data_IF_408896770042
#
_entry.id   IF_408896770042
#
_cell.length_a   1.000
_cell.length_b   1.000
_cell.length_c   1.000
_cell.angle_alpha   90.00
_cell.angle_beta   90.00
_cell.angle_gamma   90.00
#
_symmetry.space_group_name_H-M   'P 1'
#
loop_
_entity.id
_entity.type
_entity.pdbx_description
1 polymer ?
#
# COMPACT_ATOMS: atom_id res chain seq x y z
N UNK A 1 16.75 29.30 20.62
CA UNK A 1 15.03 28.51 20.43
C UNK A 1 14.56 28.06 20.05
N UNK A 2 14.11 27.07 19.99
CA UNK A 2 14.07 25.42 19.76
C UNK A 2 12.84 25.39 18.87
N UNK A 3 12.25 25.86 18.31
CA UNK A 3 10.85 25.78 17.77
C UNK A 3 11.08 25.74 16.28
N UNK A 4 12.15 25.23 15.63
CA UNK A 4 12.04 24.67 14.34
C UNK A 4 11.77 23.64 13.96
N UNK A 5 10.96 23.93 12.61
CA UNK A 5 10.21 22.75 12.04
C UNK A 5 10.82 22.11 10.88
N UNK A 6 10.76 21.02 10.36
CA UNK A 6 10.77 19.87 9.23
C UNK A 6 10.00 19.91 8.35
N UNK A 7 8.99 20.08 7.69
CA UNK A 7 7.73 19.31 6.79
C UNK A 7 8.59 18.41 5.65
N UNK A 8 7.70 16.85 5.35
CA UNK A 8 8.10 16.38 4.49
C UNK A 8 7.10 17.36 3.38
N UNK A 9 8.03 17.26 2.06
CA UNK A 9 7.06 17.79 0.73
C UNK A 9 7.39 17.28 -0.30
N UNK A 10 6.57 16.73 -1.58
CA UNK A 10 6.74 16.77 -3.04
C UNK A 10 6.93 17.67 -4.05
N UNK A 11 7.92 17.76 -4.93
CA UNK A 11 7.68 18.52 -5.91
C UNK A 11 9.01 19.19 -6.28
N UNK A 12 9.54 19.81 -6.83
CA UNK A 12 10.88 20.70 -7.24
C UNK A 12 11.60 21.71 -6.36
N UNK A 13 10.73 22.21 -5.58
CA UNK A 13 11.50 23.12 -4.30
C UNK A 13 10.40 22.92 -3.18
N UNK A 14 10.82 23.46 -2.16
CA UNK A 14 10.34 23.96 -0.98
C UNK A 14 8.79 25.18 -0.90
N UNK A 15 9.18 25.92 -2.21
CA UNK A 15 8.55 27.17 -1.94
C UNK A 15 7.33 26.92 -2.97
N UNK A 16 7.15 25.72 -3.73
CA UNK A 16 5.63 25.47 -4.94
C UNK A 16 5.64 24.06 -4.64
N UNK A 17 6.48 23.30 -3.79
CA UNK A 17 6.25 21.88 -3.44
C UNK A 17 4.63 21.65 -2.55
N UNK A 18 4.85 20.64 -2.30
CA UNK A 18 3.20 20.12 -2.05
C UNK A 18 3.67 19.81 -0.50
N UNK A 19 3.12 19.72 0.61
CA UNK A 19 3.14 18.70 2.05
C UNK A 19 3.05 17.31 1.50
N UNK A 20 3.96 16.90 1.80
CA UNK A 20 3.54 15.58 2.19
C UNK A 20 2.42 14.73 3.18
N UNK A 21 1.93 13.86 2.92
CA UNK A 21 1.02 13.61 4.07
C UNK A 21 0.82 12.15 3.99
N UNK A 22 0.37 10.96 4.66
CA UNK A 22 0.21 9.96 5.10
C UNK A 22 1.64 9.10 4.69
N UNK A 23 2.75 9.70 4.99
CA UNK A 23 4.02 9.30 4.48
C UNK A 23 4.29 8.45 6.55
N UNK A 24 4.40 8.57 7.33
CA UNK A 24 4.16 7.93 8.92
C UNK A 24 3.84 7.49 9.35
N UNK A 25 2.21 8.17 8.87
CA UNK A 25 0.64 8.56 10.09
C UNK A 25 0.10 7.94 8.67
N UNK A 26 -1.37 7.47 9.16
CA UNK A 26 -2.73 7.78 7.99
C UNK A 26 -3.91 9.28 8.34
N UNK A 27 -3.15 9.89 9.25
CA UNK A 27 -4.08 10.51 10.51
C UNK A 27 -3.27 11.99 10.46
N UNK A 28 -2.10 12.30 9.89
CA UNK A 28 -1.45 13.69 10.02
C UNK A 28 -2.08 14.56 8.49
N UNK A 29 -2.38 15.72 8.47
CA UNK A 29 -2.26 16.38 7.52
C UNK A 29 -1.18 16.64 6.77
N UNK A 30 -0.03 17.08 7.59
CA UNK A 30 1.18 17.00 6.79
C UNK A 30 2.06 16.41 7.73
N UNK A 31 2.85 15.62 7.20
CA UNK A 31 3.84 14.72 8.11
C UNK A 31 5.53 15.70 8.59
N UNK A 32 4.75 16.11 9.87
CA UNK A 32 6.17 16.73 10.44
C UNK A 32 7.21 16.23 11.75
N UNK A 33 8.39 17.36 11.86
CA UNK A 33 8.74 17.17 13.16
C UNK A 33 9.22 18.36 13.56
N UNK A 34 9.21 18.73 14.94
CA UNK A 34 9.18 20.03 15.14
C UNK A 34 9.83 20.17 16.71
N UNK A 35 10.19 18.75 17.59
CA UNK A 35 10.72 18.67 18.29
C UNK A 35 12.20 17.75 18.17
N UNK A 36 13.52 18.74 18.03
CA UNK A 36 14.66 17.38 18.54
C UNK A 36 15.09 16.59 19.15
N UNK A 37 15.00 15.75 18.92
CA UNK A 37 15.91 14.32 20.29
C UNK A 37 17.16 14.95 20.87
N UNK A 38 17.78 15.54 19.47
CA UNK A 38 19.22 15.47 20.14
C UNK A 38 19.59 17.35 19.85
N UNK A 39 20.07 18.06 20.85
CA UNK A 39 20.47 19.31 20.46
C UNK A 39 21.79 20.18 21.05
N UNK A 40 22.83 20.50 19.65
CA UNK A 40 24.16 20.71 20.26
C UNK A 40 23.95 22.57 19.43
N UNK A 41 24.75 22.83 19.61
CA UNK A 41 25.41 24.23 18.94
C UNK A 41 25.11 24.46 17.29
N UNK A 42 25.50 23.03 16.86
CA UNK A 42 25.89 22.77 15.29
C UNK A 42 25.12 21.72 14.65
N UNK A 43 24.35 21.12 15.40
CA UNK A 43 23.64 19.42 15.08
C UNK A 43 22.38 19.82 16.19
N UNK A 44 21.16 19.19 15.13
CA UNK A 44 20.01 18.73 15.58
C UNK A 44 19.30 17.74 15.46
N UNK A 45 18.89 16.73 15.71
CA UNK A 45 17.98 15.60 15.23
C UNK A 45 16.47 15.18 15.32
N UNK A 46 15.80 15.50 14.12
CA UNK A 46 14.51 15.13 13.98
C UNK A 46 14.13 13.91 13.76
N UNK A 47 13.05 13.30 14.77
CA UNK A 47 12.15 11.89 14.65
C UNK A 47 10.99 12.37 13.79
N UNK A 48 10.53 11.87 12.36
CA UNK A 48 9.48 12.52 11.98
C UNK A 48 7.93 11.76 12.62
N UNK A 49 8.02 10.23 13.09
CA UNK A 49 7.33 9.54 13.72
C UNK A 49 8.53 8.96 14.98
N UNK A 50 7.44 8.04 15.83
CA UNK A 50 7.96 6.61 16.26
C UNK A 50 6.99 5.56 15.45
N UNK A 51 6.26 5.84 14.62
CA UNK A 51 6.03 4.64 13.63
C UNK A 51 7.09 4.63 12.53
N UNK A 52 7.04 3.71 11.53
CA UNK A 52 7.79 3.15 10.28
C UNK A 52 7.04 3.79 9.02
N UNK A 53 7.31 4.36 8.08
CA UNK A 53 7.26 4.61 7.22
C UNK A 53 6.24 4.10 6.07
N UNK A 54 5.10 4.25 6.04
CA UNK A 54 4.15 3.75 4.92
C UNK A 54 4.49 3.47 3.53
N UNK A 55 4.72 4.52 3.23
CA UNK A 55 5.40 4.58 1.75
C UNK A 55 6.45 4.96 1.59
N UNK A 56 7.33 4.63 0.26
CA UNK A 56 8.64 5.19 -0.54
C UNK A 56 8.47 6.40 -1.21
N UNK A 57 9.48 6.51 -1.53
CA UNK A 57 9.45 7.91 -2.25
C UNK A 57 11.19 8.66 -1.80
N UNK A 58 10.92 10.05 -2.45
CA UNK A 58 11.98 10.85 -2.56
C UNK A 58 11.24 12.26 -1.85
N UNK A 59 11.37 13.03 -0.59
CA UNK A 59 10.49 14.01 -0.23
C UNK A 59 11.96 14.77 0.15
N UNK A 60 11.44 15.97 -0.26
CA UNK A 60 12.04 17.14 0.14
C UNK A 60 12.00 17.79 1.78
N UNK A 61 12.95 17.88 2.21
CA UNK A 61 12.88 18.51 3.66
C UNK A 61 13.02 19.83 4.09
N UNK A 62 11.81 20.39 3.99
CA UNK A 62 11.59 21.43 3.68
C UNK A 62 11.41 22.23 5.90
N UNK A 63 12.03 23.15 5.76
CA UNK A 63 12.39 23.56 7.06
C UNK A 63 11.78 25.33 7.15
N UNK A 64 11.57 25.77 8.66
CA UNK A 64 10.84 26.65 9.18
C UNK A 64 11.19 27.27 10.15
N UNK A 65 11.83 28.37 10.63
CA UNK A 65 12.12 28.80 11.87
C UNK A 65 11.48 29.57 12.50
N UNK A 66 11.67 29.16 13.61
CA UNK A 66 11.12 29.60 15.12
C UNK A 66 9.28 29.82 15.43
N UNK A 67 8.56 30.32 16.45
CA UNK A 67 7.49 29.98 16.94
C UNK A 67 6.48 30.50 15.81
N UNK A 68 7.38 31.01 14.71
CA UNK A 68 5.96 31.43 13.88
C UNK A 68 5.55 30.38 12.64
N UNK A 69 6.16 29.06 12.30
CA UNK A 69 6.07 27.65 11.70
C UNK A 69 4.76 27.17 12.12
N UNK A 70 4.07 27.22 10.74
CA UNK A 70 2.59 26.43 11.18
C UNK A 70 2.61 25.37 10.11
N UNK A 71 2.59 23.98 10.39
CA UNK A 71 2.67 22.90 9.23
C UNK A 71 1.73 22.61 9.06
N UNK A 72 0.52 22.76 9.73
CA UNK A 72 -0.80 22.54 9.69
C UNK A 72 -1.86 23.09 8.63
N UNK A 73 -1.60 24.64 8.41
CA UNK A 73 -1.98 25.88 7.63
C UNK A 73 -1.29 26.44 7.08
N UNK A 74 -0.22 27.50 7.23
CA UNK A 74 0.80 28.14 6.27
C UNK A 74 1.91 27.74 6.25
N UNK A 75 1.61 27.05 4.90
CA UNK A 75 3.32 26.54 4.45
C UNK A 75 4.18 27.64 3.94
N UNK A 76 4.23 28.74 3.53
CA UNK A 76 4.60 30.07 3.51
C UNK A 76 5.92 29.99 3.86
N UNK A 77 5.94 29.80 4.62
CA UNK A 77 7.27 29.87 6.28
C UNK A 77 8.01 28.88 5.63
N UNK A 78 7.83 27.56 5.46
CA UNK A 78 8.89 26.18 4.63
C UNK A 78 9.37 26.38 3.32
N UNK A 79 9.56 27.44 2.89
CA UNK A 79 10.67 27.55 1.67
C UNK A 79 12.09 27.49 1.58
N UNK A 80 12.97 27.29 2.92
CA UNK A 80 14.29 26.73 2.98
C UNK A 80 14.19 25.44 2.88
N UNK A 81 15.14 25.03 1.56
CA UNK A 81 15.49 23.62 1.73
C UNK A 81 16.53 23.43 2.33
N UNK A 82 16.23 22.09 3.54
CA UNK A 82 17.21 21.25 4.58
C UNK A 82 17.57 19.89 4.17
N UNK A 83 17.65 19.52 2.46
CA UNK A 83 17.80 18.54 1.93
C UNK A 83 16.99 17.28 1.48
N UNK A 84 16.51 16.20 0.98
CA UNK A 84 16.45 15.15 0.43
C UNK A 84 16.05 13.98 1.34
N UNK A 85 15.44 13.35 1.73
CA UNK A 85 15.03 12.13 2.66
C UNK A 85 14.13 10.98 1.35
N UNK A 86 15.34 9.50 1.14
CA UNK A 86 14.42 8.37 0.15
C UNK A 86 14.36 7.62 1.34
N UNK A 87 13.64 7.22 0.82
CA UNK A 87 12.19 6.55 1.70
C UNK A 87 12.52 5.10 0.64
N UNK A 88 12.90 4.01 0.55
CA UNK A 88 13.21 2.97 0.10
C UNK A 88 11.33 2.21 0.12
N UNK A 89 11.26 1.83 -0.67
CA UNK A 89 9.53 1.64 -0.92
C UNK A 89 8.87 1.52 -1.88
N UNK A 90 7.76 0.80 -1.72
CA UNK A 90 6.22 1.33 -3.21
C UNK A 90 5.93 2.99 -2.40
N UNK A 91 5.39 3.60 -4.00
CA UNK A 91 4.94 4.62 -3.07
C UNK A 91 3.25 4.86 -2.61
N UNK A 92 3.02 3.52 -2.53
CA UNK A 92 1.59 3.16 -2.06
C UNK A 92 0.17 3.72 -2.87
N UNK A 93 0.69 3.83 -4.17
CA UNK A 93 -0.53 4.36 -5.02
C UNK A 93 -0.90 3.33 -5.94
N UNK A 94 -0.83 2.02 -5.89
CA UNK A 94 -0.83 0.94 -7.50
C UNK A 94 -2.44 1.16 -6.87
N UNK A 95 -3.10 1.08 -8.14
CA UNK A 95 -4.42 0.31 -8.33
C UNK A 95 -4.30 -0.52 -10.02
N UNK A 96 -5.39 -0.98 -9.88
CA UNK A 96 -4.78 -1.88 -11.16
C UNK A 96 -6.82 -1.53 -12.02
N UNK A 97 -7.55 -0.53 -11.54
CA UNK A 97 -8.55 -0.10 -12.09
C UNK A 97 -9.10 -0.19 -13.51
N UNK A 98 -7.69 0.13 -14.30
CA UNK A 98 -7.44 0.42 -15.81
C UNK A 98 -7.24 -1.00 -16.36
N UNK A 99 -6.90 -1.91 -15.89
CA UNK A 99 -6.46 -3.39 -16.25
C UNK A 99 -6.82 -4.49 -15.41
N UNK A 100 -7.65 -4.69 -14.72
CA UNK A 100 -8.30 -5.46 -13.31
C UNK A 100 -7.94 -6.86 -13.71
N UNK A 101 -7.18 -7.18 -12.68
CA UNK A 101 -7.22 -9.22 -12.80
C UNK A 101 -9.20 -9.56 -12.69
N UNK A 102 -9.27 -10.72 -13.18
CA UNK A 102 -10.50 -11.41 -13.00
C UNK A 102 -10.69 -12.96 -13.23
N UNK A 103 -11.19 -12.79 -12.27
CA UNK A 103 -11.09 -14.45 -11.52
C UNK A 103 -11.42 -15.08 -12.58
N UNK A 104 -10.64 -16.59 -12.25
CA UNK A 104 -11.10 -18.06 -13.56
C UNK A 104 -9.86 -17.29 -13.93
N UNK A 105 -9.20 -15.98 -14.72
CA UNK A 105 -8.06 -15.84 -15.98
C UNK A 105 -7.56 -15.58 -15.49
N UNK A 106 -5.83 -16.31 -16.04
CA UNK A 106 -4.88 -16.50 -15.68
C UNK A 106 -3.95 -15.02 -16.78
N UNK A 107 -4.22 -14.08 -15.68
CA UNK A 107 -3.86 -12.66 -16.83
C UNK A 107 -2.98 -12.00 -15.61
N UNK A 108 -3.30 -11.97 -14.37
CA UNK A 108 -3.17 -10.86 -13.29
C UNK A 108 -1.38 -10.74 -12.87
N UNK A 109 -1.11 -9.81 -13.84
CA UNK A 109 0.24 -9.13 -13.84
C UNK A 109 0.02 -7.69 -12.72
N UNK A 110 0.71 -7.22 -12.12
CA UNK A 110 1.15 -6.17 -11.46
C UNK A 110 2.40 -5.55 -11.70
N UNK A 111 2.23 -4.17 -12.05
CA UNK A 111 3.84 -3.71 -11.63
C UNK A 111 3.26 -2.09 -10.82
N UNK A 112 4.14 -2.16 -9.76
CA UNK A 112 4.28 -1.05 -8.72
C UNK A 112 4.87 0.26 -8.63
N UNK A 113 5.16 1.11 -8.62
CA UNK A 113 6.24 2.28 -8.50
C UNK A 113 6.34 2.48 -7.13
N UNK A 114 7.47 3.08 -7.04
CA UNK A 114 8.49 3.29 -5.83
C UNK A 114 10.11 3.87 -6.11
N UNK A 115 10.70 3.43 -4.62
CA UNK A 115 12.00 3.95 -5.35
C UNK A 115 12.59 3.03 -3.94
N UNK A 116 14.04 2.44 -4.80
CA UNK A 116 14.92 1.87 -3.80
C UNK A 116 14.50 -0.16 -4.05
N UNK A 117 13.99 -0.62 -5.08
CA UNK A 117 13.60 -1.61 -4.83
C UNK A 117 14.60 -2.32 -5.69
N UNK A 118 14.93 -4.07 -4.72
CA UNK A 118 15.55 -4.94 -4.90
C UNK A 118 14.79 -6.08 -5.27
N UNK A 119 15.60 -6.98 -5.88
CA UNK A 119 15.05 -8.15 -6.49
C UNK A 119 14.69 -9.22 -5.80
N UNK A 120 14.75 -9.48 -4.66
CA UNK A 120 14.03 -9.99 -3.47
C UNK A 120 13.07 -9.47 -2.86
N UNK A 121 12.64 -8.41 -2.98
CA UNK A 121 11.35 -7.80 -2.81
C UNK A 121 10.22 -8.51 -2.86
N UNK A 122 9.03 -8.66 -1.72
CA UNK A 122 8.29 -9.68 -1.80
C UNK A 122 7.03 -8.75 -1.39
N UNK A 123 5.81 -8.98 -2.56
CA UNK A 123 4.21 -8.61 -2.20
C UNK A 123 3.50 -10.12 -1.48
N UNK A 124 2.51 -9.18 -0.71
CA UNK A 124 1.94 -10.42 -0.18
C UNK A 124 0.26 -9.79 -0.41
N UNK A 125 -0.73 -10.59 -0.47
CA UNK A 125 -2.18 -9.89 -0.10
C UNK A 125 -2.59 -10.18 0.99
N UNK A 126 -3.25 -8.96 1.20
CA UNK A 126 -3.70 -9.07 2.71
C UNK A 126 -5.10 -8.31 2.57
N UNK A 127 -6.11 -8.66 3.81
CA UNK A 127 -7.32 -8.33 4.04
C UNK A 127 -7.29 -7.30 5.08
N UNK A 128 -8.36 -6.28 5.64
CA UNK A 128 -8.08 -4.97 6.85
C UNK A 128 -8.28 -3.44 5.95
N UNK A 129 -7.43 -3.04 6.74
CA UNK A 129 -7.52 -1.27 6.86
C UNK A 129 -6.20 -1.17 6.00
N UNK A 130 -5.53 -1.76 6.64
CA UNK A 130 -3.94 -1.37 6.51
C UNK A 130 -2.98 -2.47 6.39
N UNK A 131 -1.62 -2.43 6.01
CA UNK A 131 -0.63 -4.04 5.95
C UNK A 131 -0.03 -4.18 7.44
N UNK A 132 -0.44 -3.01 8.22
CA UNK A 132 0.33 -3.27 9.92
C UNK A 132 -0.65 -3.72 10.88
N UNK A 133 -1.94 -4.18 10.45
CA UNK A 133 -2.75 -4.79 10.90
C UNK A 133 -4.17 -5.71 10.51
N UNK A 134 -3.52 -5.91 9.02
CA UNK A 134 -4.23 -6.72 8.15
C UNK A 134 -3.90 -8.10 8.37
N UNK A 135 -4.87 -8.83 7.52
CA UNK A 135 -4.74 -9.95 7.67
C UNK A 135 -4.48 -10.85 6.55
N UNK A 136 -3.22 -11.82 6.50
CA UNK A 136 -2.94 -12.19 4.82
C UNK A 136 -4.18 -12.63 4.65
N UNK A 137 -4.34 -12.64 2.75
CA UNK A 137 -5.42 -13.19 2.70
C UNK A 137 -4.65 -14.48 1.89
N UNK A 138 -5.74 -15.97 1.64
CA UNK A 138 -5.32 -16.85 1.55
C UNK A 138 -6.34 -17.31 0.34
N UNK A 139 -5.53 -18.44 -0.50
CA UNK A 139 -6.81 -19.00 -1.32
C UNK A 139 -7.45 -18.26 -2.59
N UNK A 140 -6.72 -16.74 -2.39
CA UNK A 140 -7.12 -16.24 -3.57
C UNK A 140 -6.65 -16.59 -4.76
N UNK A 141 -5.27 -17.16 -4.90
CA UNK A 141 -4.28 -17.42 -6.32
C UNK A 141 -3.67 -19.02 -6.37
N UNK A 142 -3.74 -19.32 -5.39
CA UNK A 142 -3.36 -20.52 -4.75
C UNK A 142 -4.00 -21.27 -3.36
N UNK A 143 -4.72 -22.85 -3.73
CA UNK A 143 -5.27 -23.42 -2.31
C UNK A 143 -3.93 -24.25 -1.73
N UNK A 144 -3.23 -24.35 -2.02
CA UNK A 144 -1.79 -25.09 -1.21
C UNK A 144 -0.66 -24.32 -0.46
N UNK A 145 -0.74 -23.14 -0.50
CA UNK A 145 0.10 -22.04 0.20
C UNK A 145 -0.88 -21.46 1.23
N UNK A 146 -0.40 -21.30 2.63
CA UNK A 146 -0.69 -20.65 3.63
C UNK A 146 -0.62 -18.93 3.94
N UNK A 147 -0.16 -18.58 2.63
CA UNK A 147 -0.48 -17.28 2.08
C UNK A 147 -0.46 -16.90 0.72
N UNK A 148 -1.20 -16.26 0.37
CA UNK A 148 -1.19 -15.85 -1.33
C UNK A 148 0.01 -14.94 -1.53
N UNK A 149 0.91 -15.11 -2.09
CA UNK A 149 2.14 -13.98 -2.21
C UNK A 149 2.72 -14.00 -3.93
N UNK A 150 2.68 -13.00 -4.36
CA UNK A 150 3.78 -13.01 -5.37
C UNK A 150 4.86 -13.71 -6.17
N UNK A 151 5.06 -14.03 -7.05
CA UNK A 151 6.59 -14.94 -7.62
C UNK A 151 7.51 -13.12 -7.36
N UNK A 152 8.72 -14.15 -7.33
CA UNK A 152 9.99 -12.82 -7.60
C UNK A 152 9.83 -12.06 -8.86
N UNK A 153 9.87 -10.89 -8.60
CA UNK A 153 9.89 -9.91 -9.51
C UNK A 153 10.37 -9.81 -10.76
N UNK A 154 9.26 -10.02 -12.14
CA UNK A 154 10.12 -10.42 -12.98
C UNK A 154 10.20 -9.55 -14.28
N UNK A 155 9.93 -7.92 -14.01
CA UNK A 155 10.85 -7.29 -14.05
C UNK A 155 11.57 -6.06 -12.30
N UNK A 156 12.44 -5.45 -13.07
CA UNK A 156 12.99 -4.56 -11.37
C UNK A 156 14.15 -3.65 -12.06
N UNK A 157 13.36 -2.53 -11.49
CA UNK A 157 14.45 -1.16 -11.66
C UNK A 157 14.44 -0.76 -10.55
N UNK A 158 15.07 0.57 -10.11
CA UNK A 158 14.66 1.02 -8.81
C UNK A 158 13.77 1.88 -8.52
N UNK A 159 12.99 1.96 -9.44
CA UNK A 159 11.39 3.05 -9.54
C UNK A 159 10.48 2.10 -9.89
N UNK A 160 10.46 0.96 -10.13
CA UNK A 160 9.65 -0.12 -10.58
C UNK A 160 9.53 -1.44 -10.54
N UNK A 161 8.77 -2.30 -9.79
CA UNK A 161 8.49 -3.81 -9.85
C UNK A 161 7.23 -4.03 -10.46
N UNK A 162 8.01 -5.57 -11.44
CA UNK A 162 6.45 -6.05 -12.21
C UNK A 162 6.43 -7.61 -10.96
N UNK A 163 5.39 -7.67 -10.58
CA UNK A 163 4.81 -9.03 -10.11
C UNK A 163 3.88 -9.94 -10.70
N UNK A 164 3.60 -10.93 -10.36
CA UNK A 164 2.88 -11.92 -11.36
C UNK A 164 2.39 -13.14 -9.96
N UNK A 165 0.83 -12.85 -9.45
CA UNK A 165 0.55 -13.68 -8.27
C UNK A 165 0.44 -14.98 -9.17
N UNK A 166 1.38 -15.68 -8.95
CA UNK A 166 1.24 -17.58 -9.76
C UNK A 166 1.05 -17.85 -10.87
N UNK A 167 1.44 -18.92 -11.87
CA UNK A 167 0.77 -19.24 -12.60
C UNK A 167 -0.61 -19.58 -12.89
N UNK A 168 -1.41 -19.35 -11.78
CA UNK A 168 -2.65 -19.52 -11.48
C UNK A 168 -3.79 -18.48 -11.68
N UNK A 169 -4.76 -18.40 -12.45
CA UNK A 169 -5.52 -17.53 -11.80
C UNK A 169 -6.39 -17.38 -10.74
N UNK A 170 -6.63 -15.96 -10.18
CA UNK A 170 -7.43 -15.95 -9.07
C UNK A 170 -8.96 -17.07 -9.40
N UNK A 171 -9.11 -16.74 -8.20
CA UNK A 171 -10.23 -18.16 -7.95
C UNK A 171 -11.45 -17.27 -7.51
N UNK A 172 -11.65 -16.52 -6.71
CA UNK A 172 -12.02 -15.32 -6.14
C UNK A 172 -12.12 -13.78 -6.47
N UNK A 173 -13.61 -12.67 -6.78
CA UNK A 173 -13.06 -11.60 -6.35
C UNK A 173 -12.87 -10.78 -5.27
N UNK A 174 -12.91 -9.59 -5.56
CA UNK A 174 -12.16 -8.79 -4.03
C UNK A 174 -11.43 -7.62 -3.87
N UNK A 175 -11.23 -6.64 -3.15
CA UNK A 175 -10.39 -5.94 -3.02
C UNK A 175 -9.19 -6.01 -2.02
N UNK A 176 -8.03 -5.97 -2.49
CA UNK A 176 -6.86 -6.65 -1.24
C UNK A 176 -5.73 -6.10 -1.57
N UNK A 177 -5.32 -5.49 -0.15
CA UNK A 177 -4.08 -4.55 0.33
C UNK A 177 -3.11 -5.40 -0.53
N UNK A 178 -1.84 -4.84 -1.01
CA UNK A 178 -1.07 -5.41 -1.79
C UNK A 178 0.38 -4.60 -0.46
N UNK A 179 0.79 -5.62 0.45
CA UNK A 179 1.41 -5.03 1.15
C UNK A 179 2.96 -6.04 1.19
N UNK A 180 3.69 -5.02 1.09
CA UNK A 180 5.60 -5.29 0.69
C UNK A 180 6.23 -5.45 1.84
N UNK A 181 7.67 -6.39 1.66
CA UNK A 181 8.59 -6.42 2.32
C UNK A 181 10.14 -6.46 1.69
N UNK A 182 10.91 -5.77 2.59
CA UNK A 182 12.70 -5.74 1.30
C UNK A 182 13.08 -6.57 1.85
N UNK A 183 14.18 -7.34 0.42
CA UNK A 183 15.10 -8.34 0.44
C UNK A 183 14.69 -9.80 1.20
N UNK A 184 15.68 -10.58 0.87
CA UNK A 184 16.11 -11.82 1.31
C UNK A 184 15.58 -12.04 2.38
N UNK A 185 14.94 -11.38 3.83
CA UNK A 185 14.57 -11.52 4.92
C UNK A 185 13.03 -11.76 5.02
N UNK A 186 12.40 -11.75 4.00
CA UNK A 186 10.73 -11.84 3.97
C UNK A 186 10.27 -13.15 3.94
N UNK A 187 9.52 -13.54 5.30
CA UNK A 187 8.59 -14.67 5.36
C UNK A 187 7.56 -14.61 5.31
N UNK A 188 6.84 -14.72 4.02
CA UNK A 188 5.29 -14.26 3.70
C UNK A 188 4.59 -15.65 4.42
N UNK A 189 5.40 -16.83 4.58
CA UNK A 189 4.42 -18.26 5.54
C UNK A 189 5.09 -18.06 6.71
N UNK A 190 5.24 -16.90 7.75
CA UNK A 190 5.93 -16.89 9.29
C UNK A 190 5.41 -15.75 9.62
N UNK A 191 6.29 -14.50 9.33
CA UNK A 191 6.46 -13.94 9.91
C UNK A 191 5.74 -12.31 9.25
N UNK A 192 4.56 -12.38 9.24
CA UNK A 192 3.71 -11.41 8.56
C UNK A 192 3.76 -9.35 9.10
N UNK A 193 4.88 -9.16 10.35
CA UNK A 193 5.07 -7.77 10.72
C UNK A 193 6.10 -7.19 9.49
N UNK A 194 6.77 -8.52 8.92
CA UNK A 194 7.57 -7.30 7.94
C UNK A 194 6.93 -7.10 6.93
N UNK A 195 5.72 -7.24 6.57
CA UNK A 195 4.73 -6.71 5.30
C UNK A 195 3.57 -5.16 5.74
N UNK A 196 4.49 -4.93 6.36
CA UNK A 196 3.62 -3.11 6.61
C UNK A 196 3.97 -2.22 6.18
N UNK A 197 4.41 -2.08 4.66
CA UNK A 197 4.26 -1.74 3.59
C UNK A 197 3.75 -1.54 3.08
N UNK A 198 2.38 -0.10 2.61
CA UNK A 198 1.39 -0.70 1.82
C UNK A 198 1.89 0.13 0.35
N UNK A 199 2.07 -1.08 -0.54
CA UNK A 199 1.78 -0.81 -2.29
C UNK A 199 1.02 -0.09 -2.73
N UNK A 200 -0.41 -0.36 -2.29
CA UNK A 200 -1.77 0.39 -3.15
C UNK A 200 -2.90 -0.75 -3.03
N UNK A 201 -3.03 -1.23 -3.70
CA UNK A 201 -4.90 -2.06 -3.83
C UNK A 201 -5.09 -2.83 -4.83
N UNK A 202 -5.15 -4.32 -4.88
CA UNK A 202 -5.53 -5.71 -5.95
C UNK A 202 -6.81 -5.23 -6.03
N UNK A 203 -7.85 -4.85 -7.22
CA UNK A 203 -8.99 -5.32 -7.37
C UNK A 203 -8.82 -6.84 -8.12
N UNK A 204 -9.86 -7.82 -7.57
CA UNK A 204 -10.25 -8.51 -8.43
C UNK A 204 -11.55 -8.34 -9.47
N UNK A 205 -11.62 -8.43 -10.33
CA UNK A 205 -13.65 -9.02 -11.21
C UNK A 205 -14.00 -10.11 -10.86
N UNK A 206 -14.99 -10.39 -10.25
CA UNK A 206 -15.60 -11.71 -10.23
C UNK A 206 -16.23 -11.68 -8.55
N UNK A 207 -17.07 -13.45 -8.62
CA UNK A 207 -17.64 -13.30 -7.26
C UNK A 207 -16.68 -13.92 -6.35
N UNK A 208 -17.03 -13.15 -4.64
CA UNK A 208 -16.16 -13.40 -3.58
C UNK A 208 -16.24 -14.91 -2.97
N UNK A 209 -16.37 -15.79 -3.92
CA UNK A 209 -16.65 -17.33 -2.76
C UNK A 209 -17.54 -17.44 -1.87
N UNK A 210 -17.96 -16.55 -1.02
CA UNK A 210 -18.50 -16.75 -0.08
C UNK A 210 -20.06 -17.44 0.19
N UNK A 211 -20.41 -17.51 -0.84
CA UNK A 211 -22.26 -17.95 -1.08
C UNK A 211 -22.34 -18.97 -0.66
N UNK A 212 -23.10 -19.20 0.49
CA UNK A 212 -23.29 -20.36 1.32
C UNK A 212 -25.19 -20.50 1.31
N UNK A 213 -25.83 -21.68 1.10
CA UNK A 213 -27.45 -21.56 0.10
C UNK A 213 -27.58 -22.70 1.83
N UNK A 214 -27.20 -22.50 3.00
CA UNK A 214 -26.97 -23.44 3.67
C UNK A 214 -28.87 -23.16 4.75
N UNK A 215 -28.50 -21.62 4.73
CA UNK A 215 -29.71 -20.94 5.54
C UNK A 215 -31.00 -20.38 4.63
N UNK A 216 -31.19 -20.77 3.19
CA UNK A 216 -31.82 -20.95 2.21
C UNK A 216 -31.83 -21.76 1.07
N UNK A 217 -31.77 -23.19 1.32
CA UNK A 217 -31.27 -24.42 0.35
C UNK A 217 -32.60 -24.26 -0.81
N UNK A 218 -32.11 -24.36 -2.04
CA UNK A 218 -33.27 -24.46 -2.89
C UNK A 218 -33.46 -26.30 -3.10
N UNK A 219 -34.92 -26.40 -3.07
CA UNK A 219 -35.57 -27.79 -3.20
C UNK A 219 -35.83 -28.16 -4.37
N UNK A 220 -35.77 -29.52 -4.85
CA UNK A 220 -35.77 -29.59 -6.26
C UNK A 220 -37.38 -29.66 -6.46
N UNK A 221 -37.89 -29.36 -7.63
CA UNK A 221 -38.96 -29.39 -8.13
C UNK A 221 -40.12 -28.21 -7.45
N UNK A 222 -39.35 -27.47 -6.78
CA UNK A 222 -40.35 -25.90 -5.74
C UNK A 222 -39.59 -25.22 -7.18
N UNK A 223 -40.74 -24.30 -7.23
CA UNK A 223 -40.73 -22.70 -8.01
C UNK A 223 -39.63 -21.86 -7.55
N UNK A 224 -38.92 -21.04 -8.32
CA UNK A 224 -38.64 -19.66 -7.56
C UNK A 224 -37.55 -19.81 -6.78
N UNK A 225 -36.45 -20.93 -7.28
CA UNK A 225 -34.96 -20.96 -6.36
C UNK A 225 -34.08 -19.16 -6.64
N UNK A 226 -34.13 -18.15 -5.78
CA UNK A 226 -33.48 -17.31 -5.83
C UNK A 226 -32.19 -17.28 -5.08
N UNK A 227 -31.03 -16.91 -5.54
CA UNK A 227 -29.87 -16.87 -5.13
C UNK A 227 -29.38 -15.51 -4.93
N UNK A 228 -28.30 -15.25 -4.60
CA UNK A 228 -27.66 -13.92 -4.38
C UNK A 228 -26.18 -14.49 -4.26
N UNK A 229 -25.13 -13.61 -5.42
CA UNK A 229 -23.73 -13.92 -5.37
C UNK A 229 -23.36 -12.61 -5.01
N UNK A 230 -22.20 -12.72 -4.01
CA UNK A 230 -21.55 -11.05 -3.90
C UNK A 230 -20.44 -11.38 -4.81
N UNK A 231 -19.61 -10.15 -4.68
CA UNK A 231 -18.36 -10.35 -5.30
C UNK A 231 -18.17 -8.46 -5.92
N UNK A 232 -17.40 -8.29 -6.85
CA UNK A 232 -16.71 -7.11 -6.88
C UNK A 232 -16.50 -7.22 -8.57
N UNK A 233 -17.54 -5.95 -8.98
CA UNK A 233 -16.96 -5.13 -10.52
C UNK A 233 -18.15 -6.35 -11.26
N UNK A 234 -19.20 -6.19 -10.91
CA UNK A 234 -20.26 -7.26 -11.53
C UNK A 234 -21.32 -6.42 -12.98
N UNK A 235 -20.82 -6.71 -13.81
CA UNK A 235 -21.83 -6.22 -15.11
C UNK A 235 -23.02 -7.00 -15.42
N UNK A 236 -23.67 -6.17 -16.15
CA UNK A 236 -24.99 -6.71 -16.74
C UNK A 236 -25.42 -8.62 -17.85
N UNK A 237 -23.69 -7.90 -18.39
CA UNK A 237 -23.56 -8.68 -18.91
C UNK A 237 -22.77 -10.26 -18.34
N UNK A 238 -22.38 -10.17 -17.21
CA UNK A 238 -21.92 -11.31 -16.35
C UNK A 238 -22.78 -12.81 -16.39
N UNK A 239 -22.68 -13.50 -17.09
CA UNK A 239 -23.00 -15.02 -16.45
C UNK A 239 -22.45 -16.18 -15.82
N UNK A 240 -23.37 -16.40 -14.70
CA UNK A 240 -23.22 -17.86 -14.10
C UNK A 240 -23.52 -19.00 -14.68
N UNK A 241 -22.12 -19.99 -15.00
CA UNK A 241 -22.39 -21.30 -15.75
C UNK A 241 -22.82 -22.47 -14.27
#
# INVERSE_FOLDING_TARGET
>A
GTDDVIILATGDDCSSGTAATTVFDNTSAVDYADTPSVSSDDQQTYNFNSTPPLRGGVYLLCWCQGSSCDPDGDLSMFSTDAGNLTIIGPDGTFDNAASPCVAGIANCTITIDGTGFGTDDVIILATGDDCSSGTAATTVFDNTSAVDYADTPSVSSDDQQTYNFNSTPPLRGGVYLLCWCQGSSCDPDGDLSMFSTDAGNLTIIGPDGTFDNAASPCVAGIANCTITIDGTGFGTDDVII
#
